data_IF_433930251389
#
_entry.id   IF_433930251389
#
_cell.length_a   1.000
_cell.length_b   1.000
_cell.length_c   1.000
_cell.angle_alpha   90.00
_cell.angle_beta   90.00
_cell.angle_gamma   90.00
#
_symmetry.space_group_name_H-M   'P 1'
#
loop_
_entity.id
_entity.type
_entity.pdbx_description
1 polymer ?
#
# COMPACT_ATOMS: atom_id res chain seq x y z
N UNK A 1 13.47 -14.00 -5.25
CA UNK A 1 13.29 -12.94 -4.12
C UNK A 1 13.10 -11.54 -4.87
N UNK A 2 11.50 -11.24 -5.43
CA UNK A 2 11.16 -10.18 -5.54
C UNK A 2 11.04 -9.39 -4.55
N UNK A 3 11.91 -8.43 -4.46
CA UNK A 3 11.63 -6.72 -3.89
C UNK A 3 10.35 -6.26 -4.47
N UNK A 4 9.61 -6.12 -3.76
CA UNK A 4 8.73 -5.30 -4.26
C UNK A 4 9.31 -3.45 -3.83
N UNK A 5 8.58 -2.65 -4.50
CA UNK A 5 8.81 -1.14 -3.66
C UNK A 5 7.45 -0.19 -3.61
N UNK A 6 7.55 0.25 -2.38
CA UNK A 6 6.58 1.29 -2.16
C UNK A 6 6.28 2.47 -3.69
N UNK A 7 4.87 2.56 -3.68
CA UNK A 7 4.77 3.17 -4.73
C UNK A 7 4.78 4.91 -4.14
N UNK A 8 4.51 5.13 -3.05
CA UNK A 8 4.48 6.26 -2.40
C UNK A 8 5.93 6.93 -1.83
N UNK A 9 7.14 6.13 -1.14
CA UNK A 9 7.99 6.29 -0.80
C UNK A 9 8.93 6.09 -1.09
N UNK A 10 9.10 5.02 -2.28
CA UNK A 10 9.87 4.22 -3.03
C UNK A 10 10.87 3.49 -2.27
N UNK A 11 10.68 2.95 -1.28
CA UNK A 11 11.58 2.24 -0.52
C UNK A 11 10.87 0.68 -0.92
N UNK A 12 12.18 -0.48 -0.37
CA UNK A 12 12.12 -1.48 -0.75
C UNK A 12 11.08 -2.02 0.43
N UNK A 13 9.78 -2.80 0.00
CA UNK A 13 9.23 -3.34 0.90
C UNK A 13 9.02 -5.37 0.74
N UNK A 14 8.47 -5.62 1.57
CA UNK A 14 8.45 -7.23 1.49
C UNK A 14 7.05 -7.56 1.21
N UNK A 15 7.05 -8.30 -0.39
CA UNK A 15 5.56 -8.79 -0.74
C UNK A 15 4.85 -9.15 0.26
N UNK A 16 5.12 -10.05 1.06
CA UNK A 16 4.58 -10.73 1.98
C UNK A 16 4.02 -9.82 3.41
N UNK A 17 4.25 -9.24 3.34
CA UNK A 17 3.89 -7.78 4.61
C UNK A 17 3.85 -6.54 3.70
N UNK A 18 3.37 -6.02 2.71
CA UNK A 18 2.94 -5.20 2.26
C UNK A 18 1.70 -5.19 1.64
N UNK A 19 0.65 -4.12 2.01
CA UNK A 19 -0.26 -4.55 1.58
C UNK A 19 -0.28 -3.68 0.15
N UNK A 20 -1.43 -3.96 -0.58
CA UNK A 20 -1.24 -3.91 -1.78
C UNK A 20 -3.03 -2.95 -2.65
N UNK A 21 -2.74 -1.15 -2.90
CA UNK A 21 -3.78 -0.88 -3.58
C UNK A 21 -4.49 -2.04 -4.54
N UNK A 22 -5.71 -2.55 -4.09
CA UNK A 22 -6.72 -3.54 -4.67
C UNK A 22 -7.20 -2.63 -6.36
N UNK A 23 -7.05 -1.40 -6.66
CA UNK A 23 -7.41 -0.74 -8.25
C UNK A 23 -6.11 -1.20 -8.75
N UNK A 24 -4.89 -0.24 -8.07
CA UNK A 24 -3.95 -0.26 -9.04
C UNK A 24 -2.71 -1.34 -8.61
N UNK A 25 -3.20 -2.42 -7.94
CA UNK A 25 -1.66 -3.07 -8.12
C UNK A 25 -0.55 -3.00 -7.35
N UNK A 26 -0.78 -1.47 -6.87
CA UNK A 26 0.49 -1.29 -6.22
C UNK A 26 1.19 -1.51 -5.07
N UNK A 27 2.22 -1.92 -4.37
CA UNK A 27 2.78 -2.14 -3.19
C UNK A 27 2.42 -1.21 -2.39
N UNK A 28 2.23 -0.91 -0.92
CA UNK A 28 2.30 0.36 -0.29
C UNK A 28 2.66 -0.29 1.19
N UNK A 29 3.74 0.61 1.53
CA UNK A 29 4.26 0.24 3.34
C UNK A 29 3.19 0.84 3.71
N UNK A 30 2.77 0.23 5.33
CA UNK A 30 2.39 0.28 6.18
C UNK A 30 2.30 1.55 6.67
N UNK A 31 3.81 2.30 7.03
CA UNK A 31 4.19 3.78 7.48
C UNK A 31 3.50 4.80 6.20
N UNK A 32 3.51 4.44 5.05
CA UNK A 32 2.64 5.24 3.78
C UNK A 32 1.21 5.11 4.01
N UNK A 33 0.63 4.02 4.18
CA UNK A 33 -1.01 3.72 4.22
C UNK A 33 -1.28 4.75 5.57
N UNK A 34 -1.20 4.65 7.02
CA UNK A 34 -0.81 5.22 7.96
C UNK A 34 -0.68 6.61 7.95
N UNK A 35 0.50 7.35 6.84
CA UNK A 35 0.13 8.58 6.88
C UNK A 35 -0.65 8.77 5.49
N UNK A 36 -1.16 8.68 5.02
CA UNK A 36 -2.12 8.72 4.07
C UNK A 36 -3.84 8.27 4.51
N UNK A 37 -3.38 7.95 5.95
CA UNK A 37 -4.97 7.40 6.24
C UNK A 37 -5.60 6.21 5.81
N UNK A 38 -4.91 5.66 4.69
CA UNK A 38 -5.40 4.34 4.34
C UNK A 38 -5.63 4.42 2.95
N UNK A 39 -5.64 5.81 2.17
CA UNK A 39 -5.47 6.23 0.55
C UNK A 39 -3.84 5.90 -0.10
N UNK A 40 -4.16 4.99 -1.45
CA UNK A 40 -2.91 5.10 -2.08
C UNK A 40 -3.15 6.71 -3.05
N UNK A 41 -1.76 7.06 -3.11
CA UNK A 41 -1.40 8.28 -3.52
C UNK A 41 -1.77 8.13 -4.97
N UNK A 42 -1.13 6.95 -5.98
CA UNK A 42 -1.66 6.54 -7.18
C UNK A 42 -3.20 6.79 -7.87
N UNK A 43 -3.81 5.68 -7.00
CA UNK A 43 -5.27 6.00 -7.58
C UNK A 43 -6.12 6.31 -6.57
N UNK A 44 -5.46 7.28 -5.76
CA UNK A 44 -6.77 8.08 -4.02
C UNK A 44 -7.83 6.64 -4.06
N UNK A 45 -7.35 5.60 -4.29
CA UNK A 45 -8.67 4.47 -3.52
C UNK A 45 -7.68 4.37 -2.20
N UNK A 46 -9.06 3.88 -1.41
CA UNK A 46 -8.90 3.52 -0.33
C UNK A 46 -8.02 1.98 0.25
N UNK A 47 -6.86 1.68 0.18
CA UNK A 47 -6.07 0.69 0.61
C UNK A 47 -6.64 -0.48 1.18
N UNK A 48 -7.27 -0.43 2.33
CA UNK A 48 -8.47 -1.34 2.90
C UNK A 48 -7.68 -2.30 3.66
N UNK A 49 -7.71 -2.14 5.31
CA UNK A 49 -7.85 -3.14 5.68
C UNK A 49 -9.43 -3.21 6.46
N UNK A 50 -10.10 -4.73 6.25
CA UNK A 50 -11.01 -4.80 6.07
C UNK A 50 -12.39 -4.40 7.21
N UNK A 51 -13.54 -3.96 6.69
CA UNK A 51 -14.96 -4.25 7.38
C UNK A 51 -15.23 -3.72 9.44
N UNK A 52 -15.90 -2.47 8.97
CA UNK A 52 -16.40 -2.36 9.98
C UNK A 52 -17.83 -2.34 9.19
N UNK A 53 -18.92 -3.86 9.05
CA UNK A 53 -19.97 -3.95 9.50
C UNK A 53 -20.22 -5.55 9.79
#
# INVERSE_FOLDING_TARGET
MGSVFCLICGCPVDAETSETCGQCGSPICDECIDSFDGFCEGCYEEISDDEDY
#
